data_IF_855703164657
#
_entry.id   IF_855703164657
#
_cell.length_a   1.000
_cell.length_b   1.000
_cell.length_c   1.000
_cell.angle_alpha   90.00
_cell.angle_beta   90.00
_cell.angle_gamma   90.00
#
_symmetry.space_group_name_H-M   'P 1'
#
loop_
_entity.id
_entity.type
_entity.pdbx_description
1 polymer ?
#
# COMPACT_ATOMS: atom_id res chain seq x y z
N UNK A 1 -6.64 22.27 13.22
CA UNK A 1 -5.89 21.92 12.51
C UNK A 1 -6.87 21.58 10.97
N UNK A 2 -6.63 22.04 10.03
CA UNK A 2 -7.51 22.23 8.89
C UNK A 2 -6.77 21.72 7.60
N UNK A 3 -6.85 20.25 6.94
CA UNK A 3 -5.60 20.80 5.73
C UNK A 3 -6.22 21.37 4.41
N UNK A 4 -5.74 22.33 3.75
CA UNK A 4 -6.08 23.26 3.64
C UNK A 4 -6.53 22.96 1.64
N UNK A 5 -7.01 23.19 0.83
CA UNK A 5 -7.39 22.14 -0.94
C UNK A 5 -5.98 22.53 -1.11
N UNK A 6 -5.26 23.85 -1.00
CA UNK A 6 -3.95 24.18 -1.39
C UNK A 6 -2.89 23.09 -1.06
N UNK A 7 -3.26 22.31 0.09
CA UNK A 7 -1.70 21.90 0.86
C UNK A 7 -2.10 20.64 0.31
N UNK A 8 -3.65 20.05 0.13
CA UNK A 8 -3.56 18.53 -0.57
C UNK A 8 -2.73 18.46 -2.23
N UNK A 9 -2.74 19.75 -2.90
CA UNK A 9 -1.98 19.64 -4.37
C UNK A 9 -0.85 19.95 -4.37
N UNK A 10 -0.18 19.69 -3.12
CA UNK A 10 1.48 19.82 -2.87
C UNK A 10 1.74 18.27 -2.36
N UNK A 11 1.03 17.77 -2.19
CA UNK A 11 0.96 16.22 -1.59
C UNK A 11 1.27 15.53 -3.05
N UNK A 12 2.13 14.79 -3.71
CA UNK A 12 2.33 13.72 -4.79
C UNK A 12 1.36 12.67 -4.30
N UNK A 13 -0.23 13.01 -4.26
CA UNK A 13 -1.29 11.90 -4.51
C UNK A 13 -1.88 12.00 -5.80
N UNK A 14 -2.41 10.76 -6.25
CA UNK A 14 -3.48 11.16 -7.47
C UNK A 14 -4.70 11.41 -6.89
N UNK A 15 -5.00 12.67 -7.78
CA UNK A 15 -6.24 13.10 -7.34
C UNK A 15 -7.48 12.55 -7.59
N UNK A 16 -8.70 12.46 -6.70
CA UNK A 16 -9.77 11.80 -6.60
C UNK A 16 -10.54 11.23 -8.47
N UNK A 17 -10.69 12.34 -9.39
CA UNK A 17 -10.62 12.47 -10.43
C UNK A 17 -9.63 11.20 -11.43
N UNK A 18 -8.56 10.45 -10.56
CA UNK A 18 -7.68 9.97 -11.34
C UNK A 18 -7.89 8.39 -10.68
N UNK A 19 -9.23 7.93 -10.01
CA UNK A 19 -9.29 7.02 -9.51
C UNK A 19 -10.90 6.41 -10.66
N UNK A 20 -10.48 5.23 -11.46
CA UNK A 20 -11.65 4.97 -12.54
C UNK A 20 -12.32 4.28 -11.15
N UNK A 21 -13.80 3.41 -11.67
CA UNK A 21 -14.49 2.28 -11.02
C UNK A 21 -13.69 1.29 -10.54
N UNK A 22 -13.34 0.33 -11.20
CA UNK A 22 -12.13 -0.41 -10.80
C UNK A 22 -11.05 -0.29 -10.50
N UNK A 23 -10.50 0.76 -9.95
CA UNK A 23 -9.44 1.61 -9.09
C UNK A 23 -9.96 1.13 -7.79
N UNK A 24 -11.38 2.00 -7.52
CA UNK A 24 -12.60 2.05 -6.13
C UNK A 24 -12.62 0.62 -6.25
N UNK A 25 -12.88 -0.33 -6.93
CA UNK A 25 -13.45 -1.69 -6.41
C UNK A 25 -12.00 -2.72 -6.16
N UNK A 26 -10.98 -2.45 -6.38
CA UNK A 26 -9.93 -2.82 -5.81
C UNK A 26 -9.39 -2.47 -4.15
N UNK A 27 -9.33 -1.13 -4.35
CA UNK A 27 -9.01 0.09 -3.05
C UNK A 27 -10.18 -0.06 -2.23
N UNK A 28 -11.14 0.39 -2.09
CA UNK A 28 -12.73 0.48 -0.91
C UNK A 28 -12.17 -0.76 -0.53
N UNK A 29 -12.71 -1.92 -0.74
CA UNK A 29 -12.87 -3.65 0.08
C UNK A 29 -11.45 -3.77 1.26
N UNK A 30 -10.56 -2.78 0.52
CA UNK A 30 -9.42 -3.48 1.34
C UNK A 30 -8.77 -2.23 2.42
N UNK A 31 -9.66 -1.07 2.09
CA UNK A 31 -9.53 0.06 3.40
C UNK A 31 -10.62 0.17 4.03
N UNK A 32 -11.85 -0.62 3.78
CA UNK A 32 -12.80 -0.86 4.53
C UNK A 32 -12.17 -1.62 5.11
N UNK A 33 -12.13 -2.97 5.17
CA UNK A 33 -11.78 -3.94 6.03
C UNK A 33 -10.25 -3.90 7.12
N UNK A 34 -9.35 -2.64 6.60
CA UNK A 34 -8.16 -2.44 7.65
C UNK A 34 -8.46 -1.19 8.11
N UNK A 35 -9.79 -0.87 8.23
CA UNK A 35 -9.83 0.50 9.36
C UNK A 35 -11.23 -0.01 10.26
N UNK A 36 -12.10 -0.60 9.55
CA UNK A 36 -13.48 -1.00 10.47
C UNK A 36 -13.26 -2.04 11.19
N UNK A 37 -12.80 -1.74 12.31
CA UNK A 37 -11.94 -2.91 13.23
C UNK A 37 -13.20 -2.65 14.59
N UNK A 38 -13.82 -2.12 14.43
CA UNK A 38 -14.88 -1.58 15.55
C UNK A 38 -16.05 -0.46 15.44
N UNK A 39 -16.97 -1.12 16.33
CA UNK A 39 -18.60 -0.04 16.12
C UNK A 39 -17.86 1.36 15.97
N UNK A 40 -16.89 1.68 16.48
CA UNK A 40 -16.77 3.41 16.60
C UNK A 40 -16.46 3.91 15.38
N UNK A 41 -16.20 2.98 14.30
CA UNK A 41 -15.57 3.48 12.90
C UNK A 41 -17.23 2.73 12.10
N UNK A 42 -18.23 2.47 13.02
CA UNK A 42 -19.14 1.94 11.65
C UNK A 42 -19.74 3.55 10.84
N UNK A 43 -19.88 4.74 11.22
CA UNK A 43 -20.05 5.55 10.14
C UNK A 43 -19.15 5.70 9.16
N UNK A 44 -17.84 5.66 9.18
CA UNK A 44 -16.96 5.63 7.69
C UNK A 44 -17.46 4.46 7.20
N UNK A 45 -17.48 2.91 7.50
CA UNK A 45 -18.06 1.88 7.28
C UNK A 45 -19.21 1.91 6.35
N UNK A 46 -20.27 3.03 7.05
CA UNK A 46 -21.41 3.57 6.57
C UNK A 46 -21.75 4.08 5.11
N UNK A 47 -20.46 5.01 5.44
CA UNK A 47 -20.42 6.11 4.03
C UNK A 47 -19.85 5.24 2.95
N UNK A 48 -19.05 3.76 3.28
CA UNK A 48 -18.25 3.15 2.16
C UNK A 48 -19.42 1.77 1.30
N UNK A 49 -20.94 2.42 2.30
CA UNK A 49 -22.02 1.25 1.72
C UNK A 49 -22.11 -0.07 2.76
N UNK A 50 -20.96 -0.42 3.81
CA UNK A 50 -20.92 -1.53 4.86
C UNK A 50 -21.69 -1.47 5.80
N UNK A 51 -22.87 -2.19 5.96
CA UNK A 51 -23.92 -2.28 6.85
C UNK A 51 -23.45 -3.50 7.98
N UNK A 52 -22.32 -4.38 7.16
CA UNK A 52 -22.04 -5.59 8.35
C UNK A 52 -21.46 -4.75 9.38
N UNK A 53 -21.00 -6.36 10.32
CA UNK A 53 -20.01 -6.59 11.74
C UNK A 53 -18.75 -6.20 11.38
N UNK A 54 -17.90 -5.48 12.27
CA UNK A 54 -16.47 -4.74 12.42
C UNK A 54 -15.59 -5.72 11.74
N UNK A 55 -14.81 -6.01 10.98
CA UNK A 55 -13.64 -7.07 10.66
C UNK A 55 -13.02 -7.23 12.00
N UNK A 56 -12.77 -8.68 12.40
CA UNK A 56 -11.92 -8.86 13.20
C UNK A 56 -10.31 -8.71 12.81
N UNK A 57 -9.70 -8.34 14.11
CA UNK A 57 -8.41 -8.23 13.60
C UNK A 57 -7.40 -9.53 13.87
N UNK A 58 -6.53 -9.51 12.63
CA UNK A 58 -6.05 -10.54 12.23
C UNK A 58 -4.87 -9.68 11.70
N UNK A 59 -3.65 -10.32 12.03
CA UNK A 59 -2.48 -9.96 11.69
C UNK A 59 -1.42 -10.03 10.56
N UNK A 60 -1.89 -11.49 9.96
CA UNK A 60 -1.79 -12.02 8.59
C UNK A 60 -2.61 -11.56 7.32
N UNK A 61 -3.73 -11.57 7.54
CA UNK A 61 -4.65 -10.64 6.87
C UNK A 61 -4.39 -9.29 6.51
N UNK A 62 -3.95 -8.31 7.54
CA UNK A 62 -3.59 -7.21 7.59
C UNK A 62 -2.49 -7.03 6.95
N UNK A 63 -1.49 -7.66 6.83
CA UNK A 63 -0.28 -7.61 6.21
C UNK A 63 -0.34 -7.91 4.76
N UNK A 64 -1.05 -8.74 4.41
CA UNK A 64 -1.80 -8.90 3.05
C UNK A 64 -2.41 -7.82 2.07
N UNK A 65 -3.24 -7.26 2.89
CA UNK A 65 -4.27 -6.30 2.26
C UNK A 65 -3.48 -4.72 2.37
N UNK A 66 -2.38 -4.75 3.26
CA UNK A 66 -1.58 -3.38 3.12
C UNK A 66 -0.77 -3.41 1.95
N UNK A 67 -0.27 -4.89 1.99
CA UNK A 67 1.01 -5.56 0.85
C UNK A 67 0.19 -5.20 -0.53
N UNK A 68 -0.64 -5.49 -0.71
CA UNK A 68 -1.71 -5.16 -2.14
C UNK A 68 -2.08 -3.85 -2.38
N UNK A 69 -2.44 -2.95 -1.07
CA UNK A 69 -2.41 -1.62 -1.62
C UNK A 69 -1.25 -1.29 -1.75
N UNK A 70 -0.27 -1.23 -1.24
CA UNK A 70 1.32 -1.16 -1.55
C UNK A 70 1.41 -0.76 -2.78
N UNK A 71 1.44 -2.13 -3.17
CA UNK A 71 1.68 -2.70 -4.52
C UNK A 71 0.59 -2.27 -6.11
N UNK A 72 -0.33 -1.62 -5.29
CA UNK A 72 -1.30 -1.18 -6.14
C UNK A 72 -0.62 0.47 -6.79
N UNK A 73 -0.76 0.88 -5.36
CA UNK A 73 -0.15 2.37 -5.66
C UNK A 73 1.41 2.17 -6.17
N UNK A 74 2.05 1.80 -6.17
CA UNK A 74 3.51 1.66 -6.57
C UNK A 74 3.16 1.46 -8.24
N UNK A 75 2.46 0.95 -8.32
CA UNK A 75 2.24 1.26 -9.75
C UNK A 75 1.10 2.15 -10.32
N UNK A 76 0.38 2.97 -9.50
CA UNK A 76 -0.26 4.17 -9.68
C UNK A 76 0.93 5.26 -9.39
N UNK A 77 1.80 5.38 -9.00
CA UNK A 77 2.67 6.12 -8.95
C UNK A 77 4.19 5.81 -10.27
N UNK A 78 3.56 5.26 -10.70
CA UNK A 78 4.59 4.60 -11.68
C UNK A 78 5.89 4.27 -11.73
N UNK A 79 5.93 3.06 -10.42
CA UNK A 79 7.31 2.98 -9.82
C UNK A 79 7.15 1.34 -11.05
N UNK A 80 8.69 0.91 -11.43
CA UNK A 80 8.55 -0.44 -11.76
C UNK A 80 9.16 -1.00 -10.60
N UNK A 81 9.15 -2.44 -10.20
CA UNK A 81 9.09 -3.60 -9.74
C UNK A 81 10.69 -3.17 -8.83
N UNK A 82 11.44 -3.10 -9.61
CA UNK A 82 12.84 -2.08 -9.06
C UNK A 82 13.30 -1.44 -8.28
N UNK A 83 12.48 -0.40 -8.46
CA UNK A 83 12.29 1.09 -7.84
C UNK A 83 11.78 0.49 -6.43
N UNK A 84 10.00 0.02 -6.37
CA UNK A 84 9.85 -0.60 -5.21
C UNK A 84 10.57 -1.79 -4.46
N UNK A 85 11.38 -2.14 -5.17
CA UNK A 85 12.48 -3.14 -4.29
C UNK A 85 13.39 -1.92 -3.73
N UNK A 86 13.74 -1.10 -3.97
CA UNK A 86 14.78 -0.14 -4.06
C UNK A 86 13.83 0.61 -2.62
N UNK A 87 12.62 0.63 -2.48
CA UNK A 87 11.67 2.01 -1.77
C UNK A 87 11.85 0.95 -0.17
N UNK A 88 11.64 -0.79 -0.61
CA UNK A 88 11.84 -1.26 0.47
C UNK A 88 13.03 -1.43 1.13
N UNK A 89 14.03 -1.68 0.41
CA UNK A 89 15.36 -2.01 1.13
C UNK A 89 16.17 -1.66 0.32
N UNK A 90 16.84 -0.57 0.31
CA UNK A 90 17.62 -0.04 -0.76
C UNK A 90 19.21 -0.65 -0.71
N UNK A 91 19.62 -1.57 0.22
CA UNK A 91 20.58 -2.53 0.65
C UNK A 91 20.50 -3.39 -0.70
N UNK A 92 19.35 -3.96 -0.36
CA UNK A 92 19.21 -5.29 -1.39
C UNK A 92 19.62 -4.87 -3.12
N UNK A 93 19.34 -3.99 -3.23
CA UNK A 93 19.31 -3.66 -4.79
C UNK A 93 21.24 -3.07 -5.17
N UNK A 94 21.77 -2.21 -4.26
CA UNK A 94 22.64 -0.93 -3.96
C UNK A 94 23.90 -1.52 -3.52
N UNK A 95 23.72 -3.05 -1.92
CA UNK A 95 24.41 -3.43 -1.98
C UNK A 95 24.69 -3.40 -0.29
N UNK A 96 25.04 -3.92 0.46
CA UNK A 96 25.64 -4.05 1.87
C UNK A 96 25.72 -2.37 2.28
N UNK A 97 26.81 -2.27 1.45
CA UNK A 97 27.83 -0.90 1.85
C UNK A 97 27.14 0.29 1.41
N UNK A 98 25.73 0.28 0.72
CA UNK A 98 24.98 1.48 0.71
C UNK A 98 24.56 1.96 1.91
N UNK A 99 24.75 2.90 2.02
CA UNK A 99 24.09 3.95 3.61
C UNK A 99 23.06 4.13 3.95
N UNK A 100 22.06 3.73 3.47
CA UNK A 100 20.68 4.42 3.03
C UNK A 100 20.03 3.22 3.59
N UNK A 101 18.64 3.11 4.66
CA UNK A 101 17.95 2.29 4.85
C UNK A 101 16.32 2.74 4.79
N UNK A 102 15.10 2.73 4.38
CA UNK A 102 14.06 3.12 4.10
C UNK A 102 13.45 2.69 5.63
N UNK A 103 13.35 1.17 5.95
CA UNK A 103 12.05 0.66 6.74
C UNK A 103 13.10 -0.39 7.69
N UNK A 104 14.31 -0.15 8.46
CA UNK A 104 15.41 -0.56 9.52
C UNK A 104 14.60 -1.10 10.48
N UNK A 105 14.05 -0.41 11.19
CA UNK A 105 13.10 -0.96 12.86
C UNK A 105 12.51 -2.42 11.79
N UNK A 106 11.12 -2.12 11.06
CA UNK A 106 9.86 -2.86 10.76
C UNK A 106 10.99 -4.18 10.33
N UNK A 107 11.90 -4.24 9.10
CA UNK A 107 12.82 -5.12 8.65
C UNK A 107 13.23 -5.98 9.70
N UNK A 108 13.74 -5.65 10.75
CA UNK A 108 14.47 -6.05 11.82
C UNK A 108 13.62 -6.98 12.92
N UNK A 109 12.54 -6.11 12.69
CA UNK A 109 11.34 -6.59 13.52
C UNK A 109 10.97 -8.16 13.04
N UNK A 110 10.60 -7.76 11.56
CA UNK A 110 10.12 -8.69 11.02
C UNK A 110 10.89 -9.89 10.63
N UNK A 111 12.37 -9.58 10.43
CA UNK A 111 13.38 -11.00 10.60
C UNK A 111 12.85 -11.64 11.90
N UNK A 112 13.11 -11.00 12.71
CA UNK A 112 12.97 -11.83 14.56
C UNK A 112 11.70 -12.58 14.21
N UNK A 113 10.57 -11.77 13.96
CA UNK A 113 9.47 -12.66 14.15
C UNK A 113 9.16 -13.85 13.13
N UNK A 114 9.88 -13.24 11.95
CA UNK A 114 9.29 -14.37 11.04
C UNK A 114 10.16 -14.88 10.12
N UNK A 115 11.35 -14.54 10.34
CA UNK A 115 12.87 -15.55 9.49
C UNK A 115 13.02 -14.44 8.43
N UNK A 116 12.13 -13.30 8.25
CA UNK A 116 12.28 -12.81 6.61
C UNK A 116 11.71 -11.45 6.63
N UNK A 117 12.41 -10.58 5.77
CA UNK A 117 11.70 -9.42 5.62
C UNK A 117 10.20 -9.73 4.49
N UNK A 118 8.82 -10.16 5.64
CA UNK A 118 8.04 -10.73 4.72
C UNK A 118 7.30 -9.64 4.11
N UNK A 119 7.37 -7.55 4.51
CA UNK A 119 6.81 -7.06 3.95
C UNK A 119 7.38 -6.76 2.76
N UNK A 120 8.64 -7.53 2.56
CA UNK A 120 9.23 -6.88 1.08
C UNK A 120 8.57 -8.42 0.23
N UNK A 121 8.55 -9.44 0.79
CA UNK A 121 8.37 -10.42 -0.02
C UNK A 121 6.73 -10.56 -0.41
N UNK A 122 6.14 -10.23 0.61
CA UNK A 122 4.59 -9.93 -0.10
C UNK A 122 3.83 -8.59 -0.81
N UNK A 123 4.69 -7.27 -0.33
CA UNK A 123 4.53 -6.28 -1.20
C UNK A 123 5.04 -7.09 -2.75
N UNK A 124 6.16 -6.98 -3.07
CA UNK A 124 6.63 -7.58 -4.43
C UNK A 124 5.91 -8.47 -5.30
N UNK A 125 5.42 -9.64 -3.76
CA UNK A 125 4.48 -10.94 -4.64
C UNK A 125 2.81 -10.20 -5.24
N UNK A 126 1.98 -9.21 -4.23
CA UNK A 126 1.38 -8.39 -4.71
C UNK A 126 1.14 -7.56 -5.98
N UNK A 127 2.48 -7.02 -5.99
CA UNK A 127 2.87 -5.93 -7.40
C UNK A 127 2.97 -7.28 -8.82
N UNK A 128 3.60 -8.17 -8.37
CA UNK A 128 4.04 -9.49 -9.68
C UNK A 128 2.43 -9.98 -10.31
N UNK A 129 1.31 -10.18 -9.34
CA UNK A 129 0.04 -10.59 -9.68
C UNK A 129 -0.47 -9.39 -10.09
N UNK A 130 -0.93 -8.13 -9.57
CA UNK A 130 -1.30 -7.68 -10.35
C UNK A 130 -0.67 -6.62 -11.69
N UNK A 131 0.87 -6.92 -11.93
CA UNK A 131 1.23 -6.64 -13.19
C UNK A 131 0.84 -8.03 -14.01
N UNK A 132 0.67 -9.29 -13.66
CA UNK A 132 0.25 -10.53 -14.48
C UNK A 132 -1.30 -10.40 -15.02
N UNK A 133 -2.05 -10.04 -13.86
CA UNK A 133 -3.43 -9.26 -14.47
C UNK A 133 -3.88 -8.08 -15.03
N UNK A 134 -2.54 -7.93 -15.72
CA UNK A 134 -2.59 -6.83 -17.00
C UNK A 134 -2.56 -5.36 -16.59
N UNK A 135 -2.08 -5.00 -15.24
CA UNK A 135 -1.98 -3.08 -14.73
C UNK A 135 -0.68 -3.28 -15.26
N UNK A 136 -0.38 -1.82 -15.12
CA UNK A 136 1.05 -1.05 -15.62
C UNK A 136 1.00 -0.65 -14.95
N UNK A 137 2.34 0.03 -14.63
CA UNK A 137 2.88 1.42 -13.99
C UNK A 137 2.43 2.67 -14.60
N UNK A 138 1.89 3.78 -14.07
CA UNK A 138 1.35 4.76 -14.95
C UNK A 138 2.40 6.05 -15.16
N UNK A 139 2.83 5.25 -16.15
CA UNK A 139 3.92 6.17 -16.54
C UNK A 139 3.68 8.18 -17.32
N UNK A 140 2.34 8.13 -17.11
CA UNK A 140 2.19 9.44 -17.70
C UNK A 140 1.52 10.60 -16.43
N UNK A 141 2.58 11.74 -16.46
CA UNK A 141 2.05 12.21 -15.51
C UNK A 141 2.81 12.45 -13.92
N UNK A 142 4.29 11.72 -13.79
CA UNK A 142 4.65 11.94 -13.06
C UNK A 142 6.24 11.11 -12.72
N UNK A 143 6.99 11.71 -13.87
CA UNK A 143 8.55 11.85 -14.40
C UNK A 143 8.76 13.52 -14.00
#
# INVERSE_FOLDING_TARGET
NNLTYSVLRQIPFPPPSAYSEDDLGFIVPRVLELSYTSHSMAPFARDLGYEGEPFRWDEDRRAQLRAELDAWYALAYGLSRDELRYVLDPKDVMGEDYPSETFRVLKNNEIKKHGEYRTQRLVLAAYDKLVTEGMRPRVEGYR
#
